data_IF_324444483125
#
_entry.id   IF_324444483125
#
_cell.length_a   1.000
_cell.length_b   1.000
_cell.length_c   1.000
_cell.angle_alpha   90.00
_cell.angle_beta   90.00
_cell.angle_gamma   90.00
#
_symmetry.space_group_name_H-M   'P 1'
#
loop_
_entity.id
_entity.type
_entity.pdbx_description
1 polymer ?
#
# COMPACT_ATOMS: atom_id res chain seq x y z
N UNK A 1 33.47 4.13 -3.73
CA UNK A 1 32.43 3.38 -4.25
C UNK A 1 31.11 3.97 -5.37
N UNK A 2 31.09 3.12 -6.06
CA UNK A 2 30.05 3.41 -6.84
C UNK A 2 28.79 2.96 -6.56
N UNK A 3 28.10 4.44 -6.28
CA UNK A 3 26.93 4.00 -5.71
C UNK A 3 25.65 3.48 -6.96
N UNK A 4 25.53 2.22 -7.03
CA UNK A 4 23.81 1.57 -8.02
C UNK A 4 22.83 2.85 -7.48
N UNK A 5 22.73 3.47 -8.60
CA UNK A 5 20.57 3.13 -8.89
C UNK A 5 20.36 2.47 -8.46
N UNK A 6 19.75 2.75 -7.13
CA UNK A 6 19.17 1.79 -6.52
C UNK A 6 17.60 1.63 -6.27
N UNK A 7 17.46 3.33 -6.49
CA UNK A 7 16.34 3.69 -6.78
C UNK A 7 15.57 4.15 -8.32
N UNK A 8 15.34 3.22 -9.05
CA UNK A 8 14.68 3.28 -10.40
C UNK A 8 12.94 3.38 -10.01
N UNK A 9 12.29 2.92 -8.94
CA UNK A 9 11.15 3.01 -9.18
C UNK A 9 10.09 3.98 -7.63
N UNK A 10 9.55 4.32 -7.78
CA UNK A 10 8.94 5.29 -6.48
C UNK A 10 8.19 4.96 -5.11
N UNK A 11 8.52 5.23 -4.32
CA UNK A 11 7.76 5.11 -3.12
C UNK A 11 7.33 6.57 -2.00
N UNK A 12 6.24 6.29 -1.65
CA UNK A 12 5.45 7.38 -1.12
C UNK A 12 4.86 6.51 0.14
N UNK A 13 5.36 7.35 1.18
CA UNK A 13 4.48 6.99 2.17
C UNK A 13 3.05 7.76 2.82
N UNK A 14 1.97 7.51 2.89
CA UNK A 14 0.74 8.60 2.42
C UNK A 14 0.68 8.78 4.19
N UNK A 15 0.74 7.54 5.23
CA UNK A 15 0.15 7.86 6.03
C UNK A 15 1.38 6.70 7.58
N UNK A 16 1.43 7.57 8.30
CA UNK A 16 2.60 6.30 9.58
C UNK A 16 2.08 6.85 10.69
N UNK A 17 1.36 5.73 11.64
CA UNK A 17 1.50 5.82 12.90
C UNK A 17 1.97 4.86 13.62
N UNK A 18 2.90 5.02 14.64
CA UNK A 18 3.38 4.19 15.58
C UNK A 18 2.77 4.36 16.80
N UNK A 19 1.83 3.61 17.69
CA UNK A 19 1.66 3.64 18.78
C UNK A 19 2.38 2.85 19.88
N UNK A 20 1.66 2.82 21.03
CA UNK A 20 2.47 1.54 22.25
C UNK A 20 2.23 0.03 21.83
N UNK A 21 1.02 0.14 20.97
CA UNK A 21 0.33 -1.04 20.49
C UNK A 21 0.59 -1.85 19.03
N UNK A 22 -0.14 -0.73 17.91
CA UNK A 22 0.64 -0.74 16.30
C UNK A 22 1.54 0.06 16.07
N UNK A 23 1.45 -0.63 15.12
CA UNK A 23 2.38 0.70 13.51
C UNK A 23 1.62 0.77 12.33
N UNK A 24 1.55 1.20 12.00
CA UNK A 24 -0.05 1.63 10.86
C UNK A 24 1.01 2.39 9.92
N UNK A 25 1.18 1.62 8.48
CA UNK A 25 1.23 2.59 7.26
C UNK A 25 0.91 2.05 6.01
N UNK A 26 0.42 3.30 5.52
CA UNK A 26 -0.17 3.23 4.17
C UNK A 26 1.55 3.78 2.69
N UNK A 27 1.25 2.37 2.01
CA UNK A 27 2.23 2.75 1.15
C UNK A 27 2.07 2.57 -0.64
N UNK A 28 2.25 4.02 -1.25
CA UNK A 28 2.28 3.58 -2.24
C UNK A 28 3.61 3.51 -3.15
N UNK A 29 3.92 2.24 -3.79
CA UNK A 29 5.31 2.04 -4.14
C UNK A 29 4.88 1.69 -6.20
N UNK A 30 5.95 2.12 -6.80
CA UNK A 30 5.92 1.65 -8.10
C UNK A 30 7.19 0.54 -8.67
N UNK A 31 6.77 -0.53 -9.02
CA UNK A 31 8.16 -1.24 -9.63
C UNK A 31 8.22 -1.33 -11.07
N UNK A 32 8.74 -2.10 -11.39
CA UNK A 32 9.43 -1.93 -13.30
C UNK A 32 7.76 -2.51 -13.95
N UNK A 33 6.27 -2.75 -13.51
CA UNK A 33 5.22 -2.98 -14.42
C UNK A 33 3.93 -3.33 -13.44
N UNK A 34 4.35 -2.47 -11.85
CA UNK A 34 3.14 -2.39 -11.38
C UNK A 34 3.53 -1.35 -10.53
N UNK A 35 1.89 -0.21 -10.48
CA UNK A 35 2.21 0.21 -9.17
C UNK A 35 0.91 -0.36 -8.16
N UNK A 36 1.57 -0.44 -6.96
CA UNK A 36 0.98 -1.07 -5.82
C UNK A 36 0.61 0.28 -4.61
N UNK A 37 -0.51 -0.38 -3.99
CA UNK A 37 -0.81 0.78 -2.53
C UNK A 37 -1.16 -0.28 -2.08
N UNK A 38 -0.52 -0.23 -0.53
CA UNK A 38 -0.77 -1.10 0.44
C UNK A 38 -0.84 -0.46 1.69
N UNK A 39 -2.08 -1.10 2.89
CA UNK A 39 -1.99 -0.75 4.01
C UNK A 39 -1.66 -1.32 5.05
N UNK A 40 -0.79 -1.55 6.19
CA UNK A 40 -0.39 -2.44 6.82
C UNK A 40 -0.47 -2.57 7.97
N UNK A 41 -0.54 -2.83 9.33
CA UNK A 41 -0.82 -2.92 10.54
C UNK A 41 -0.11 -4.25 10.99
N UNK A 42 1.15 -3.71 11.84
CA UNK A 42 2.06 -4.50 12.55
C UNK A 42 1.59 -3.90 14.04
N UNK A 43 1.18 -5.06 14.57
CA UNK A 43 0.40 -5.12 16.37
C UNK A 43 2.40 -5.12 16.82
N UNK A 44 2.17 -4.52 17.66
CA UNK A 44 3.82 -4.67 18.82
C UNK A 44 3.55 -5.84 19.41
N UNK A 45 4.68 -6.61 20.29
CA UNK A 45 4.55 -7.07 20.70
C UNK A 45 3.94 -7.34 21.85
N UNK A 46 2.72 -8.67 22.14
CA UNK A 46 1.88 -8.92 23.45
C UNK A 46 0.43 -8.02 23.00
N UNK A 47 0.27 -7.73 21.89
CA UNK A 47 -1.09 -6.72 21.21
C UNK A 47 -1.18 -7.34 20.30
N UNK A 48 -0.79 -8.29 19.36
CA UNK A 48 -1.02 -8.87 18.32
C UNK A 48 -2.29 -10.17 18.48
N UNK A 49 -3.45 -9.64 18.44
CA UNK A 49 -4.35 -10.81 17.92
C UNK A 49 -4.06 -11.63 16.99
N UNK A 50 -3.60 -13.16 17.71
CA UNK A 50 -3.09 -14.28 17.06
C UNK A 50 -1.70 -14.10 16.29
N UNK A 51 -1.05 -13.32 17.01
CA UNK A 51 0.49 -13.25 16.62
C UNK A 51 0.78 -12.52 14.93
N UNK A 52 -0.01 -12.34 14.32
CA UNK A 52 -0.58 -11.87 12.74
C UNK A 52 0.07 -10.26 12.54
N UNK A 53 0.96 -9.95 11.85
CA UNK A 53 0.73 -8.67 11.06
C UNK A 53 -0.12 -8.70 9.66
N UNK A 54 -0.37 -7.52 9.05
CA UNK A 54 -1.45 -7.39 8.07
C UNK A 54 -1.40 -6.91 6.79
N UNK A 55 -1.25 -7.13 5.93
CA UNK A 55 -1.50 -6.10 4.73
C UNK A 55 -2.57 -6.36 3.41
N UNK A 56 -3.14 -5.64 3.79
CA UNK A 56 -3.75 -5.27 2.78
C UNK A 56 -3.65 -3.95 1.21
N UNK A 57 -3.40 -5.14 -0.14
CA UNK A 57 -2.67 -4.41 -0.97
C UNK A 57 -4.07 -4.56 -2.41
N UNK A 58 -3.29 -3.61 -3.52
CA UNK A 58 -3.74 -3.49 -4.71
C UNK A 58 -2.78 -3.29 -5.45
N UNK A 59 -2.32 -3.85 -6.78
CA UNK A 59 -1.67 -3.98 -7.58
C UNK A 59 -2.05 -3.57 -9.05
N UNK A 60 -1.93 -2.91 -9.16
CA UNK A 60 -2.42 -2.33 -11.09
C UNK A 60 -1.10 -2.92 -11.77
N UNK A 61 -1.52 -3.20 -12.72
CA UNK A 61 -0.52 -3.28 -14.26
C UNK A 61 -0.69 -2.25 -14.84
N UNK A 62 0.82 -1.54 -15.05
CA UNK A 62 1.05 0.00 -15.65
C UNK A 62 0.59 0.15 -17.17
N UNK A 63 0.39 -0.85 -17.39
CA UNK A 63 -0.01 -1.66 -19.13
C UNK A 63 -1.57 -1.45 -18.94
N UNK A 64 -2.23 -1.51 -17.85
CA UNK A 64 -3.21 -1.16 -18.00
C UNK A 64 -4.14 -0.14 -17.19
N UNK A 65 -3.10 0.55 -16.99
CA UNK A 65 -3.20 1.81 -15.57
C UNK A 65 -4.43 2.82 -17.01
N UNK A 66 -4.54 2.96 -18.10
CA UNK A 66 -5.85 3.66 -18.95
C UNK A 66 -5.07 5.15 -19.01
N UNK A 67 -4.20 5.72 -18.93
CA UNK A 67 -3.54 6.82 -18.48
C UNK A 67 -3.73 7.56 -17.60
N UNK A 68 -4.16 7.08 -16.03
CA UNK A 68 -3.85 6.85 -15.18
C UNK A 68 -2.45 6.85 -14.44
N UNK A 69 -1.71 8.22 -14.04
CA UNK A 69 -0.06 8.39 -13.64
C UNK A 69 -0.31 8.26 -12.09
N UNK A 70 1.06 7.89 -11.70
CA UNK A 70 1.58 7.50 -10.03
C UNK A 70 1.04 8.98 -9.55
N UNK A 71 1.27 10.41 -9.73
CA UNK A 71 1.35 11.40 -9.49
C UNK A 71 -0.45 11.71 -9.44
N UNK A 72 -0.88 11.05 -9.83
CA UNK A 72 -2.73 10.79 -9.93
C UNK A 72 -3.05 10.33 -8.93
N UNK A 73 -2.91 8.91 -8.61
CA UNK A 73 -2.78 8.07 -7.86
C UNK A 73 -2.71 8.72 -6.46
N UNK A 74 -1.39 8.81 -6.13
CA UNK A 74 -1.01 9.76 -5.17
C UNK A 74 -1.59 10.65 -4.51
N UNK A 75 -2.33 11.57 -5.88
CA UNK A 75 -3.06 12.97 -5.13
C UNK A 75 -4.35 12.32 -4.25
N UNK A 76 -5.06 11.75 -5.75
CA UNK A 76 -6.20 11.39 -4.62
C UNK A 76 -6.30 10.41 -3.71
N UNK A 77 -5.25 9.17 -3.53
CA UNK A 77 -5.26 8.78 -2.63
C UNK A 77 -4.82 9.71 -1.01
N UNK A 78 -3.94 10.97 -1.19
CA UNK A 78 -3.38 11.94 -0.39
C UNK A 78 -5.11 12.72 0.25
N UNK A 79 -5.74 12.82 -0.64
CA UNK A 79 -7.00 13.95 -1.01
C UNK A 79 -7.99 12.75 0.15
N UNK A 80 -7.90 11.60 0.11
CA UNK A 80 -8.92 10.33 0.80
C UNK A 80 -8.72 10.46 2.46
N UNK A 81 -9.80 10.77 3.42
CA UNK A 81 -9.58 9.87 4.62
C UNK A 81 -9.00 8.52 4.57
N UNK A 82 -8.30 8.01 5.85
CA UNK A 82 -7.38 7.22 5.74
C UNK A 82 -8.29 5.52 5.72
N UNK A 83 -9.40 5.95 6.93
CA UNK A 83 -10.78 4.60 6.80
C UNK A 83 -10.99 4.60 5.25
N UNK A 84 -11.48 5.29 4.58
CA UNK A 84 -12.21 5.29 3.37
C UNK A 84 -10.74 5.12 2.20
N UNK A 85 -9.85 5.07 2.19
CA UNK A 85 -8.61 5.40 1.35
C UNK A 85 -8.45 4.17 0.39
N UNK A 86 -8.25 2.70 1.03
CA UNK A 86 -8.72 1.56 0.04
C UNK A 86 -9.55 1.33 -0.67
N UNK A 87 -11.04 1.36 -0.31
CA UNK A 87 -12.40 1.67 -0.34
C UNK A 87 -12.60 2.24 -1.84
N UNK A 88 -12.12 3.68 -1.22
CA UNK A 88 -12.04 5.08 -2.68
C UNK A 88 -11.53 4.37 -3.55
N UNK A 89 -10.22 3.83 -3.62
CA UNK A 89 -9.14 3.74 -4.77
C UNK A 89 -9.61 2.39 -5.46
N UNK A 90 -10.17 1.36 -4.64
CA UNK A 90 -10.90 -0.12 -4.99
C UNK A 90 -12.06 0.94 -6.12
N UNK A 91 -12.64 1.59 -5.89
CA UNK A 91 -14.14 2.11 -6.57
C UNK A 91 -13.42 2.87 -7.46
N UNK A 92 -12.43 3.32 -7.66
CA UNK A 92 -11.83 4.30 -8.83
C UNK A 92 -11.56 3.69 -9.71
N UNK A 93 -10.87 2.66 -9.29
CA UNK A 93 -10.27 1.72 -9.91
C UNK A 93 -11.37 0.35 -11.47
N UNK A 94 -12.47 0.61 -10.51
CA UNK A 94 -13.84 -0.14 -10.67
C UNK A 94 -14.61 0.69 -12.02
N UNK A 95 -14.32 1.61 -11.54
CA UNK A 95 -14.77 2.65 -12.41
C UNK A 95 -14.43 3.28 -13.81
N UNK A 96 -13.36 3.13 -13.53
CA UNK A 96 -12.26 3.06 -15.09
C UNK A 96 -12.12 2.02 -15.50
N UNK A 97 -12.28 0.69 -15.02
CA UNK A 97 -12.50 -0.44 -15.53
C UNK A 97 -11.20 -0.81 -15.61
N UNK A 98 -10.72 -0.79 -14.68
CA UNK A 98 -8.56 -0.84 -14.53
C UNK A 98 -9.12 -2.40 -14.01
N UNK A 99 -8.87 -3.75 -14.15
CA UNK A 99 -8.04 -4.64 -13.47
C UNK A 99 -7.41 -4.43 -12.79
N UNK A 100 -7.08 -4.76 -10.88
CA UNK A 100 -6.04 -4.88 -9.79
C UNK A 100 -6.43 -6.33 -9.34
N UNK A 101 -5.14 -6.41 -8.98
CA UNK A 101 -5.24 -7.52 -8.23
C UNK A 101 -5.18 -7.05 -7.18
N UNK A 102 -5.80 -7.49 -5.64
CA UNK A 102 -6.02 -7.52 -4.43
C UNK A 102 -6.04 -8.83 -3.45
N UNK A 103 -5.35 -9.01 -2.44
CA UNK A 103 -5.39 -9.41 -1.62
C UNK A 103 -5.09 -8.90 0.06
N UNK A 104 -5.14 -9.51 1.05
CA UNK A 104 -4.70 -9.59 2.10
C UNK A 104 -3.71 -10.61 2.57
N UNK A 105 -2.55 -10.43 2.72
CA UNK A 105 -1.15 -11.39 3.45
C UNK A 105 -1.33 -11.11 4.85
N UNK A 106 -1.40 -11.82 6.05
CA UNK A 106 -0.96 -12.30 7.37
C UNK A 106 0.20 -13.08 7.22
N UNK A 107 0.67 -12.25 7.92
CA UNK A 107 2.39 -13.11 8.41
C UNK A 107 2.06 -13.36 10.13
N UNK A 108 2.20 -14.37 10.33
CA UNK A 108 2.90 -15.05 12.04
C UNK A 108 4.26 -15.10 12.15
N UNK A 109 4.30 -13.82 13.24
CA UNK A 109 5.57 -13.51 13.46
C UNK A 109 5.58 -14.34 14.85
N UNK A 110 6.10 -15.18 15.55
CA UNK A 110 6.68 -15.76 16.52
C UNK A 110 7.24 -14.91 17.53
N UNK A 111 7.99 -13.73 17.35
CA UNK A 111 8.26 -12.91 18.14
C UNK A 111 7.30 -12.03 18.69
N UNK A 112 5.89 -11.50 18.23
CA UNK A 112 5.16 -11.10 18.23
C UNK A 112 4.25 -11.49 19.48
#
# INVERSE_FOLDING_TARGET
>A
MQQLELFKYRRDCLFESDDQLTHCYDILKETRDTISYSEHLDPKKGYAICGMEYEEYIDVKKDRLKGLTYDQILNYLKNSKREDRLEKYKALLKFRNIPFEKDIWTWNNDDL
#
